data_IF_800271045623
#
_entry.id   IF_800271045623
#
_cell.length_a   1.000
_cell.length_b   1.000
_cell.length_c   1.000
_cell.angle_alpha   90.00
_cell.angle_beta   90.00
_cell.angle_gamma   90.00
#
_symmetry.space_group_name_H-M   'P 1'
#
loop_
_entity.id
_entity.type
_entity.pdbx_description
1 polymer ?
#
# COMPACT_ATOMS: atom_id res chain seq x y z
N UNK A 1 -46.85 21.25 14.87
CA UNK A 1 -46.89 20.60 13.00
C UNK A 1 -45.96 21.66 12.70
N UNK A 2 -45.63 22.91 12.20
CA UNK A 2 -45.07 23.39 11.91
C UNK A 2 -43.55 23.77 12.37
N UNK A 3 -43.09 23.79 13.92
CA UNK A 3 -41.74 23.65 14.44
C UNK A 3 -40.78 22.27 14.36
N UNK A 4 -42.43 21.29 14.28
CA UNK A 4 -41.32 19.68 13.57
C UNK A 4 -40.89 19.62 12.62
N UNK A 5 -41.91 20.38 11.49
CA UNK A 5 -41.50 20.63 10.09
C UNK A 5 -40.34 21.22 10.10
N UNK A 6 -39.89 22.20 10.38
CA UNK A 6 -38.36 22.99 10.64
C UNK A 6 -37.69 22.28 11.29
N UNK A 7 -38.10 21.98 12.48
CA UNK A 7 -36.50 21.30 12.96
C UNK A 7 -36.10 20.01 12.28
N UNK A 8 -37.04 19.15 11.33
CA UNK A 8 -36.65 18.34 10.73
C UNK A 8 -36.17 18.89 9.49
N UNK A 9 -36.48 19.94 9.05
CA UNK A 9 -35.67 20.41 7.61
C UNK A 9 -34.13 21.34 8.23
N UNK A 10 -33.84 21.62 9.68
CA UNK A 10 -32.82 22.22 10.09
C UNK A 10 -31.72 20.50 9.87
N UNK A 11 -32.31 19.61 10.55
CA UNK A 11 -31.90 18.43 10.88
C UNK A 11 -30.98 17.52 9.25
N UNK A 12 -31.85 18.05 8.42
CA UNK A 12 -31.89 17.39 7.05
C UNK A 12 -30.55 18.21 6.28
N UNK A 13 -30.69 19.44 6.81
CA UNK A 13 -29.34 20.15 5.89
C UNK A 13 -28.22 20.00 6.58
N UNK A 14 -27.96 20.01 7.90
CA UNK A 14 -27.11 19.77 9.03
C UNK A 14 -26.31 18.27 8.45
N UNK A 15 -27.04 17.22 7.96
CA UNK A 15 -26.77 15.80 7.65
C UNK A 15 -25.98 15.74 6.28
N UNK A 16 -26.32 17.07 5.59
CA UNK A 16 -25.70 17.18 4.09
C UNK A 16 -24.04 17.64 4.29
N UNK A 17 -24.02 18.39 5.42
CA UNK A 17 -22.71 19.54 5.91
C UNK A 17 -21.60 18.55 5.85
N UNK A 18 -21.89 17.05 6.26
CA UNK A 18 -21.10 16.66 6.73
C UNK A 18 -19.44 15.73 6.29
N UNK A 19 -20.24 15.72 4.99
CA UNK A 19 -19.36 14.67 3.54
C UNK A 19 -18.67 15.78 2.90
N UNK A 20 -17.58 16.04 3.43
CA UNK A 20 -17.11 17.03 2.78
C UNK A 20 -15.23 16.68 3.51
N UNK A 21 -15.12 15.12 3.72
CA UNK A 21 -13.95 14.69 3.69
C UNK A 21 -13.44 14.94 2.58
N UNK A 22 -12.31 16.27 2.33
CA UNK A 22 -11.13 16.22 1.36
C UNK A 22 -10.89 15.26 1.14
N UNK A 23 -10.46 14.45 0.14
CA UNK A 23 -10.08 13.25 -0.21
C UNK A 23 -8.81 14.01 -0.77
N UNK A 24 -7.94 13.71 -0.28
CA UNK A 24 -6.49 14.50 -0.74
C UNK A 24 -6.42 13.75 -1.99
N UNK A 25 -6.30 14.30 -3.09
CA UNK A 25 -6.55 13.41 -4.48
C UNK A 25 -4.73 13.17 -4.50
N UNK A 26 -4.34 11.70 -4.58
CA UNK A 26 -2.59 11.67 -5.05
C UNK A 26 -2.59 12.49 -5.88
N UNK A 27 -1.39 13.18 -6.10
CA UNK A 27 -1.35 13.42 -7.40
C UNK A 27 -1.09 12.79 -8.71
N UNK A 28 -1.89 13.23 -9.53
CA UNK A 28 -1.75 11.76 -11.18
C UNK A 28 -0.10 12.34 -11.47
N UNK A 29 0.30 11.16 -11.23
CA UNK A 29 2.22 11.00 -12.00
C UNK A 29 1.74 11.26 -13.04
N UNK A 30 2.49 11.59 -13.74
CA UNK A 30 2.59 11.28 -15.65
C UNK A 30 3.51 10.05 -15.92
N UNK A 31 3.00 9.58 -17.44
CA UNK A 31 4.37 8.75 -17.58
C UNK A 31 5.64 8.50 -17.19
N UNK A 32 6.25 9.82 -17.28
CA UNK A 32 7.40 10.21 -17.33
C UNK A 32 7.72 10.17 -15.67
N UNK A 33 7.10 10.41 -14.77
CA UNK A 33 7.32 10.40 -13.26
C UNK A 33 7.38 8.61 -13.12
N UNK A 34 6.19 7.99 -13.35
CA UNK A 34 5.97 6.50 -13.32
C UNK A 34 7.56 6.15 -13.52
N UNK A 35 8.42 6.35 -15.03
CA UNK A 35 9.13 5.61 -15.54
C UNK A 35 10.77 6.29 -14.45
N UNK A 36 10.60 7.28 -14.22
CA UNK A 36 11.51 7.70 -13.18
C UNK A 36 11.66 7.25 -11.88
N UNK A 37 10.36 7.00 -11.45
CA UNK A 37 10.04 5.98 -10.28
C UNK A 37 10.59 4.65 -10.80
N UNK A 38 10.24 3.74 -11.60
CA UNK A 38 10.89 2.41 -11.74
C UNK A 38 12.15 2.34 -11.86
N UNK A 39 12.94 3.63 -12.68
CA UNK A 39 14.30 3.44 -12.67
C UNK A 39 14.83 3.64 -11.42
N UNK A 40 14.41 4.74 -10.35
CA UNK A 40 14.85 4.83 -9.03
C UNK A 40 14.62 3.33 -8.08
N UNK A 41 13.93 2.83 -8.51
CA UNK A 41 13.85 1.38 -7.50
C UNK A 41 14.61 -0.02 -8.23
N UNK A 42 15.65 0.80 -9.22
CA UNK A 42 16.29 -0.49 -9.82
C UNK A 42 17.84 -0.05 -9.59
N UNK A 43 17.82 1.58 -8.98
CA UNK A 43 18.97 2.22 -8.87
C UNK A 43 19.97 1.21 -7.95
N UNK A 44 21.32 0.99 -8.22
CA UNK A 44 22.47 0.64 -7.34
C UNK A 44 22.56 1.49 -5.74
N UNK A 45 22.03 3.11 -6.44
CA UNK A 45 22.35 3.57 -5.15
C UNK A 45 20.95 3.63 -4.16
N UNK A 46 21.39 2.64 -3.20
CA UNK A 46 20.80 2.63 -2.10
C UNK A 46 19.72 3.62 -1.32
N UNK A 47 19.77 4.97 -1.07
CA UNK A 47 19.38 5.63 -0.57
C UNK A 47 18.24 6.42 -1.66
N UNK A 48 18.36 6.02 -3.07
CA UNK A 48 17.83 6.60 -4.05
C UNK A 48 16.50 5.70 -4.07
N UNK A 49 16.62 4.42 -4.16
CA UNK A 49 16.27 2.68 -4.38
C UNK A 49 15.27 3.13 -3.17
N UNK A 50 15.70 3.14 -2.12
CA UNK A 50 14.93 3.28 -0.74
C UNK A 50 13.76 4.18 -0.83
N UNK A 51 14.42 5.44 -1.20
CA UNK A 51 13.55 6.72 -1.49
C UNK A 51 12.28 6.41 -2.81
N UNK A 52 12.66 5.97 -3.82
CA UNK A 52 11.57 5.21 -5.06
C UNK A 52 10.59 4.35 -3.94
N UNK A 53 10.98 3.20 -3.49
CA UNK A 53 10.39 2.25 -3.78
C UNK A 53 9.03 2.98 -2.47
N UNK A 54 9.41 3.98 -1.73
CA UNK A 54 8.84 3.94 -0.65
C UNK A 54 8.04 5.44 -1.29
N UNK A 55 8.07 5.73 -2.03
CA UNK A 55 7.18 6.92 -2.88
C UNK A 55 6.25 6.13 -3.50
N UNK A 56 6.79 4.56 -4.27
CA UNK A 56 5.93 3.78 -4.90
C UNK A 56 4.78 3.80 -4.05
N UNK A 57 4.40 3.13 -3.11
CA UNK A 57 3.93 2.90 -1.74
C UNK A 57 3.04 3.77 -1.21
N UNK A 58 3.32 5.40 -1.25
CA UNK A 58 3.11 6.16 -0.70
C UNK A 58 1.55 6.74 -1.74
N UNK A 59 2.41 6.75 -2.95
CA UNK A 59 1.53 7.15 -4.23
C UNK A 59 0.60 6.03 -4.64
N UNK A 60 0.76 5.26 -4.06
CA UNK A 60 -0.02 3.36 -5.07
C UNK A 60 0.18 3.62 -6.39
N UNK A 61 1.42 3.60 -6.66
CA UNK A 61 1.80 3.43 -8.47
C UNK A 61 1.69 1.86 -8.54
N UNK A 62 0.41 1.79 -9.17
CA UNK A 62 0.30 0.13 -9.58
C UNK A 62 1.47 -0.12 -10.57
N UNK A 63 1.73 0.88 -11.30
CA UNK A 63 2.88 0.23 -12.21
C UNK A 63 3.65 0.20 -12.06
N UNK A 64 4.23 0.50 -10.74
CA UNK A 64 5.80 -0.05 -9.70
C UNK A 64 5.35 -1.41 -9.67
N UNK A 65 4.58 -2.33 -9.98
CA UNK A 65 4.25 -3.76 -9.02
C UNK A 65 5.39 -4.80 -9.91
N UNK A 66 5.50 -4.71 -11.29
CA UNK A 66 6.84 -5.51 -11.45
C UNK A 66 7.90 -5.43 -11.17
N UNK A 67 8.52 -4.04 -11.28
CA UNK A 67 9.82 -3.90 -10.99
C UNK A 67 9.86 -3.60 -8.80
N UNK A 68 8.31 -3.89 -8.68
CA UNK A 68 8.99 -3.95 -6.77
C UNK A 68 8.68 -5.16 -6.67
N UNK A 69 8.43 -6.10 -7.56
CA UNK A 69 8.40 -7.85 -7.25
C UNK A 69 9.90 -7.99 -7.64
N UNK A 70 10.15 -8.00 -8.57
CA UNK A 70 11.76 -8.26 -9.32
C UNK A 70 12.60 -7.85 -7.99
N UNK A 71 12.77 -6.48 -7.41
CA UNK A 71 13.46 -6.23 -6.68
C UNK A 71 13.18 -6.98 -4.57
N UNK A 72 12.13 -7.35 -4.70
CA UNK A 72 11.36 -8.52 -3.63
C UNK A 72 12.03 -9.70 -4.17
N UNK A 73 12.48 -10.29 -4.82
CA UNK A 73 12.46 -11.70 -5.31
C UNK A 73 14.04 -11.58 -4.72
N UNK A 74 15.38 -10.53 -5.20
CA UNK A 74 16.13 -10.59 -5.14
C UNK A 74 17.09 -9.71 -3.77
N UNK A 75 16.48 -9.37 -3.46
CA UNK A 75 16.63 -8.59 -2.32
C UNK A 75 17.17 -9.59 -0.54
N UNK A 76 18.76 -9.19 -0.38
CA UNK A 76 19.18 -10.27 1.12
C UNK A 76 18.69 -9.10 1.86
N UNK A 77 18.76 -8.02 2.17
CA UNK A 77 19.21 -6.66 3.33
C UNK A 77 17.27 -6.82 3.91
N UNK A 78 17.33 -7.26 5.02
CA UNK A 78 16.36 -7.33 5.95
C UNK A 78 15.27 -6.17 6.05
N UNK A 79 16.02 -4.81 5.96
CA UNK A 79 15.05 -3.64 6.10
C UNK A 79 14.86 -3.49 4.30
N UNK A 80 15.15 -3.73 3.45
CA UNK A 80 14.74 -3.35 2.39
C UNK A 80 13.74 -4.15 2.17
N UNK A 81 14.05 -5.44 2.41
CA UNK A 81 12.63 -7.12 2.35
C UNK A 81 11.53 -6.43 2.53
N UNK A 82 11.80 -5.44 3.86
CA UNK A 82 10.48 -5.39 4.88
C UNK A 82 10.08 -3.84 3.80
N UNK A 83 10.59 -3.08 3.19
CA UNK A 83 10.54 -2.02 2.73
C UNK A 83 9.78 -2.24 1.63
N UNK A 84 10.08 -3.08 0.70
CA UNK A 84 9.48 -3.79 -0.44
C UNK A 84 7.84 -4.15 -0.42
N UNK A 85 8.07 -5.03 0.62
CA UNK A 85 6.85 -5.68 1.32
C UNK A 85 5.81 -4.28 1.80
N UNK A 86 5.76 -3.76 2.47
CA UNK A 86 5.03 -2.28 2.65
C UNK A 86 4.86 -1.78 1.53
N UNK A 87 6.07 -1.43 0.72
CA UNK A 87 5.18 -0.81 -0.92
C UNK A 87 4.03 -1.25 -1.37
N UNK A 88 4.25 -2.78 -1.80
CA UNK A 88 3.07 -3.65 -2.01
C UNK A 88 1.67 -3.19 -1.58
N UNK A 89 1.94 -3.77 -0.03
CA UNK A 89 0.79 -3.82 1.08
C UNK A 89 0.24 -2.28 0.71
N UNK A 90 0.74 -1.34 0.66
CA UNK A 90 0.22 0.05 0.46
C UNK A 90 -0.30 0.16 -1.03
N UNK A 91 0.41 -0.27 -1.73
CA UNK A 91 -0.60 -0.12 -3.21
C UNK A 91 -1.48 -0.73 -3.72
N UNK A 92 -1.95 -2.54 -2.68
CA UNK A 92 -2.74 -3.41 -2.44
C UNK A 92 -2.67 -3.88 -3.83
N UNK A 93 -1.98 -4.39 -4.37
CA UNK A 93 -1.93 -5.31 -5.64
C UNK A 93 -2.30 -6.58 -5.08
N UNK A 94 -3.38 -7.20 -4.82
CA UNK A 94 -3.30 -8.93 -4.95
C UNK A 94 -2.14 -9.93 -4.74
N UNK A 95 -2.23 -9.72 -6.18
CA UNK A 95 -1.83 -10.86 -7.05
C UNK A 95 0.16 -10.81 -6.19
N UNK A 96 0.80 -9.24 -6.33
CA UNK A 96 2.36 -9.17 -5.50
C UNK A 96 1.85 -9.04 -3.86
N UNK A 97 0.70 -9.36 -3.09
CA UNK A 97 0.36 -9.42 -2.12
C UNK A 97 0.39 -10.77 -1.72
N UNK A 98 0.03 -11.93 -2.53
CA UNK A 98 0.12 -13.35 -2.51
C UNK A 98 1.40 -13.50 -2.23
N UNK A 99 2.53 -13.45 -3.47
CA UNK A 99 3.85 -13.31 -3.29
C UNK A 99 4.83 -13.10 -2.30
N UNK A 100 4.18 -12.25 -1.53
CA UNK A 100 4.80 -11.50 -0.25
C UNK A 100 3.98 -12.72 0.76
N UNK A 101 3.02 -13.08 0.95
CA UNK A 101 2.34 -14.21 1.90
C UNK A 101 3.33 -15.04 1.76
N UNK A 102 3.44 -15.62 0.53
CA UNK A 102 4.42 -16.88 0.28
C UNK A 102 6.09 -16.94 0.76
N UNK A 103 6.67 -15.94 0.67
CA UNK A 103 7.66 -15.67 0.86
C UNK A 103 7.86 -15.28 2.50
N UNK A 104 6.97 -14.95 3.20
CA UNK A 104 6.91 -14.84 4.65
C UNK A 104 7.05 -16.19 5.68
N UNK A 105 6.96 -17.16 4.86
CA UNK A 105 6.79 -18.34 5.06
C UNK A 105 8.43 -18.99 4.90
N UNK A 106 9.32 -18.54 3.84
CA UNK A 106 11.14 -18.98 3.60
C UNK A 106 11.43 -18.04 4.05
N UNK A 107 11.05 -16.86 4.76
CA UNK A 107 12.30 -15.82 5.01
C UNK A 107 12.87 -16.38 5.55
N UNK A 108 14.59 -16.74 6.26
CA UNK A 108 14.97 -16.83 7.01
C UNK A 108 15.35 -16.36 8.09
N UNK A 109 15.50 -14.84 7.96
CA UNK A 109 15.78 -13.49 9.17
C UNK A 109 14.71 -13.53 9.86
N UNK A 110 14.52 -13.93 10.88
CA UNK A 110 13.44 -13.71 11.87
C UNK A 110 12.83 -12.34 12.20
N UNK A 111 13.65 -11.50 11.93
CA UNK A 111 13.18 -10.47 12.34
C UNK A 111 12.16 -9.74 10.85
N UNK A 112 12.87 -10.07 9.25
CA UNK A 112 11.84 -10.13 8.59
C UNK A 112 10.75 -10.94 8.48
N UNK A 113 10.80 -12.25 9.08
CA UNK A 113 9.76 -13.07 9.12
C UNK A 113 8.56 -13.09 9.59
N UNK A 114 8.67 -11.97 10.89
CA UNK A 114 7.94 -11.73 11.59
C UNK A 114 7.22 -10.64 11.46
N UNK A 115 8.11 -9.56 10.70
CA UNK A 115 7.07 -8.09 10.32
C UNK A 115 6.55 -8.65 8.71
N UNK A 116 6.99 -9.57 7.89
CA UNK A 116 5.95 -10.06 6.69
C UNK A 116 4.99 -10.66 7.39
N UNK A 117 5.28 -11.67 8.06
CA UNK A 117 4.01 -12.25 8.80
C UNK A 117 2.97 -10.97 8.77
N UNK A 118 3.57 -10.12 9.79
CA UNK A 118 2.42 -8.97 10.21
C UNK A 118 1.61 -8.34 8.92
N UNK A 119 2.36 -8.22 7.88
CA UNK A 119 1.91 -7.18 6.93
C UNK A 119 0.95 -8.17 5.97
N UNK A 120 1.18 -9.50 6.35
CA UNK A 120 0.35 -10.72 5.38
C UNK A 120 -0.60 -10.92 5.92
N UNK A 121 -0.46 -10.97 7.43
CA UNK A 121 -1.96 -10.92 8.70
C UNK A 121 -3.04 -9.65 8.39
N UNK A 122 -2.52 -8.87 8.72
CA UNK A 122 -3.16 -7.28 7.99
C UNK A 122 -3.87 -7.27 6.62
N UNK A 123 -3.38 -7.78 5.40
CA UNK A 123 -3.56 -7.58 4.12
C UNK A 123 -4.60 -8.97 4.42
N UNK A 124 -4.63 -10.08 4.91
CA UNK A 124 -5.64 -11.21 4.74
C UNK A 124 -6.70 -10.46 5.62
N UNK A 125 -6.47 -10.25 7.00
CA UNK A 125 -7.70 -9.19 7.72
C UNK A 125 -8.24 -8.67 6.77
N UNK A 126 -7.95 -7.59 5.92
CA UNK A 126 -8.43 -6.12 5.86
C UNK A 126 -9.19 -6.25 4.10
N UNK A 127 -8.65 -7.70 3.65
CA UNK A 127 -9.58 -8.73 2.26
C UNK A 127 -10.38 -9.58 2.77
N UNK A 128 -10.74 -9.66 4.01
CA UNK A 128 -11.44 -11.14 4.13
C UNK A 128 -10.81 -12.60 3.71
N UNK A 129 -9.63 -12.46 3.05
CA UNK A 129 -8.91 -13.39 2.57
C UNK A 129 -8.61 -14.72 3.87
N UNK A 130 -9.47 -15.90 3.43
CA UNK A 130 -9.34 -17.14 4.60
C UNK A 130 -8.19 -17.37 4.33
N UNK A 131 -7.41 -17.75 5.73
CA UNK A 131 -6.42 -18.10 6.19
C UNK A 131 -5.56 -19.08 5.47
N UNK A 132 -6.66 -20.27 5.14
CA UNK A 132 -6.27 -21.34 4.98
C UNK A 132 -5.37 -21.30 3.36
N UNK A 133 -5.17 -20.28 3.41
CA UNK A 133 -3.95 -19.88 1.93
C UNK A 133 -2.30 -19.61 2.45
N UNK A 134 -2.00 -20.25 2.99
CA UNK A 134 -0.85 -19.81 4.17
C UNK A 134 -0.26 -20.70 3.94
#
# INVERSE_FOLDING_TARGET
MKTVIKLVIIFTLFSLSIVITSAKENPKLNENNVATLMTGIKSENEGLMRSAIFMAGKYKVEETIEVLLEVFESESDPSNLILVAMAIYRIGNQEAMMKVIEAANYTENMHAKNILSAISMNYLVENEIPFALR
#
